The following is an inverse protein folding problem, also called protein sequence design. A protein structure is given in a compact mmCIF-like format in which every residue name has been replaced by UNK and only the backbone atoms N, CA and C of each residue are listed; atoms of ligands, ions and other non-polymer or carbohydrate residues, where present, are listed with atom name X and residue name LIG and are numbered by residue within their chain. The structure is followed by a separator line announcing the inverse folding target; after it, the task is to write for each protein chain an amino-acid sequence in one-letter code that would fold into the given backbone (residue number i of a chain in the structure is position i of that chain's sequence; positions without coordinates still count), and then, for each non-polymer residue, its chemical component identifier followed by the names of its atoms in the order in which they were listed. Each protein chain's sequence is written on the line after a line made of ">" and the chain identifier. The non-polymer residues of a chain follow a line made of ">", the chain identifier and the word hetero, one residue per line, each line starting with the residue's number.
data_IF_853994639454
#
_entry.id   IF_853994639454
#
_cell.length_a   1.000
_cell.length_b   1.000
_cell.length_c   1.000
_cell.angle_alpha   90.00
_cell.angle_beta   90.00
_cell.angle_gamma   90.00
#
_symmetry.space_group_name_H-M   'P 1'
#
loop_
_entity.id
_entity.type
_entity.pdbx_description
1 polymer ?
#
# COMPACT_ATOMS: atom_id res chain seq x y z
N UNK A 1 16.08 -0.15 -3.36
CA UNK A 1 16.90 -1.83 -3.57
C UNK A 1 17.10 -1.62 -5.10
N UNK A 2 18.67 -1.71 -5.41
CA UNK A 2 19.07 -1.66 -6.88
C UNK A 2 18.37 -2.55 -8.13
N UNK A 3 18.10 -4.04 -7.43
CA UNK A 3 17.95 -4.84 -8.58
C UNK A 3 16.41 -4.82 -8.69
N UNK A 4 15.58 -4.49 -8.01
CA UNK A 4 14.29 -3.98 -7.75
C UNK A 4 13.75 -3.05 -8.65
N UNK A 5 14.73 -1.86 -8.44
CA UNK A 5 14.56 -0.85 -9.40
C UNK A 5 15.11 -1.44 -10.82
N UNK A 6 16.28 -1.94 -11.19
CA UNK A 6 16.28 -1.93 -12.59
C UNK A 6 15.42 -3.06 -13.21
N UNK A 7 14.26 -3.61 -12.44
CA UNK A 7 13.17 -4.09 -13.07
C UNK A 7 13.57 -5.68 -12.43
N UNK A 8 14.10 -5.80 -12.05
CA UNK A 8 14.14 -7.43 -11.73
C UNK A 8 12.87 -8.07 -10.58
N UNK A 9 12.22 -8.80 -11.02
CA UNK A 9 10.82 -9.61 -10.51
C UNK A 9 11.08 -9.77 -8.63
N UNK A 10 10.41 -9.46 -7.71
CA UNK A 10 10.53 -9.60 -6.82
C UNK A 10 10.36 -11.28 -6.25
N UNK A 11 9.92 -11.99 -7.28
CA UNK A 11 10.02 -13.56 -6.63
C UNK A 11 11.48 -13.98 -7.42
N UNK A 12 12.06 -13.48 -8.33
CA UNK A 12 13.47 -13.41 -8.54
C UNK A 12 14.84 -12.91 -7.14
N UNK A 13 14.26 -12.09 -7.19
CA UNK A 13 14.76 -11.60 -5.68
C UNK A 13 14.90 -12.29 -4.45
N UNK A 14 13.92 -12.97 -4.18
CA UNK A 14 13.60 -14.13 -2.71
C UNK A 14 14.34 -15.14 -3.39
N UNK A 15 14.42 -16.05 -4.20
CA UNK A 15 14.51 -16.93 -4.59
C UNK A 15 16.15 -16.90 -4.60
N UNK A 16 17.02 -15.53 -5.06
CA UNK A 16 18.43 -15.50 -4.84
C UNK A 16 18.29 -15.32 -3.55
N UNK A 17 17.86 -14.36 -2.67
CA UNK A 17 17.96 -14.33 -0.71
C UNK A 17 18.07 -15.90 -0.18
N UNK A 18 17.82 -16.95 -1.73
CA UNK A 18 17.07 -18.22 -0.65
C UNK A 18 15.26 -18.37 -0.02
N UNK A 19 14.25 -17.46 0.26
CA UNK A 19 13.32 -17.32 0.72
C UNK A 19 12.45 -18.21 -0.24
N UNK A 20 11.79 -19.31 -0.12
CA UNK A 20 10.79 -20.12 -0.36
C UNK A 20 9.62 -19.12 -0.52
N UNK A 21 9.83 -17.82 0.09
CA UNK A 21 8.18 -17.65 -0.10
C UNK A 21 8.75 -15.98 0.04
N UNK A 22 8.01 -14.88 -1.34
CA UNK A 22 8.21 -13.76 -1.21
C UNK A 22 7.75 -12.91 -0.24
N UNK A 23 7.20 -13.46 1.20
CA UNK A 23 6.44 -12.48 2.05
C UNK A 23 7.70 -12.03 2.71
N UNK A 24 8.63 -12.38 3.21
CA UNK A 24 9.87 -11.88 4.12
C UNK A 24 10.46 -10.95 2.88
N UNK A 25 9.89 -10.77 1.80
CA UNK A 25 10.95 -10.02 0.74
C UNK A 25 9.85 -8.57 0.30
N UNK A 26 8.68 -8.61 0.96
CA UNK A 26 7.61 -7.48 1.03
C UNK A 26 8.13 -5.96 0.85
N UNK A 27 8.73 -5.84 2.41
CA UNK A 27 9.77 -4.67 2.80
C UNK A 27 10.54 -4.08 1.90
N UNK A 28 10.88 -4.89 0.46
CA UNK A 28 11.63 -3.86 -0.70
C UNK A 28 10.57 -3.21 -1.09
N UNK A 29 9.21 -3.79 -1.35
CA UNK A 29 8.10 -3.16 -2.31
C UNK A 29 7.91 -1.73 -1.77
N UNK A 30 7.63 -1.85 -0.10
CA UNK A 30 7.48 -0.92 0.82
C UNK A 30 8.50 0.37 0.32
N UNK A 31 9.96 -0.40 0.24
CA UNK A 31 10.93 0.90 0.51
C UNK A 31 11.33 1.46 -0.74
N UNK A 32 10.35 1.36 -2.18
CA UNK A 32 11.06 1.77 -3.44
C UNK A 32 9.97 2.68 -3.89
N UNK A 33 9.80 4.24 -3.34
CA UNK A 33 9.15 5.13 -4.00
C UNK A 33 9.06 5.21 -5.16
N UNK A 34 9.86 5.21 -6.45
CA UNK A 34 10.12 5.72 -7.75
C UNK A 34 9.04 4.47 -8.02
N UNK A 35 8.91 3.22 -7.99
CA UNK A 35 7.71 2.03 -7.99
C UNK A 35 7.11 2.73 -7.87
N UNK A 36 6.36 2.84 -7.02
CA UNK A 36 5.20 3.08 -6.47
C UNK A 36 4.64 4.56 -7.13
N UNK A 37 5.72 5.45 -7.67
CA UNK A 37 5.00 6.73 -7.99
C UNK A 37 4.59 5.97 -9.73
N UNK A 38 5.21 4.99 -10.36
CA UNK A 38 5.33 4.35 -11.53
C UNK A 38 4.02 3.27 -11.56
N UNK A 39 3.47 2.59 -10.84
CA UNK A 39 2.44 2.35 -10.52
C UNK A 39 1.09 2.89 -10.32
N UNK A 40 1.46 3.95 -9.65
CA UNK A 40 0.21 5.69 -9.20
C UNK A 40 0.19 5.87 -10.66
N UNK A 41 1.34 5.84 -11.83
CA UNK A 41 0.87 6.50 -13.11
C UNK A 41 -0.02 5.81 -13.88
N UNK A 42 0.16 4.39 -13.73
CA UNK A 42 -0.59 3.50 -14.40
C UNK A 42 -2.17 3.57 -14.51
N UNK A 43 -2.52 3.39 -12.90
CA UNK A 43 -4.06 3.65 -12.50
C UNK A 43 -4.31 4.82 -12.38
N UNK A 44 -5.83 4.66 -13.20
CA UNK A 44 -6.89 6.12 -13.19
C UNK A 44 -7.21 6.41 -11.48
N UNK A 45 -7.56 7.98 -11.38
CA UNK A 45 -7.56 8.21 -10.03
C UNK A 45 -9.31 7.66 -9.72
N UNK A 46 -9.09 6.72 -8.09
CA UNK A 46 -10.30 5.69 -7.88
C UNK A 46 -11.64 6.68 -7.89
N UNK A 47 -12.31 6.24 -8.50
CA UNK A 47 -13.82 7.03 -8.75
C UNK A 47 -15.01 6.60 -6.69
N UNK A 48 -13.79 7.39 -6.03
CA UNK A 48 -14.72 6.78 -4.69
C UNK A 48 -15.19 8.40 -4.50
N UNK A 49 -16.64 7.96 -4.22
CA UNK A 49 -17.34 9.74 -3.23
C UNK A 49 -16.55 10.09 -2.01
N UNK A 50 -15.93 10.90 -2.14
CA UNK A 50 -15.08 11.44 -0.86
C UNK A 50 -16.66 11.68 0.10
N UNK A 51 -17.15 10.79 1.19
CA UNK A 51 -17.97 10.79 1.89
C UNK A 51 -17.32 11.00 3.01
N UNK A 52 -17.73 12.46 3.70
CA UNK A 52 -17.14 12.77 4.92
C UNK A 52 -18.60 12.17 5.93
N UNK A 53 -17.44 11.79 6.81
CA UNK A 53 -18.28 10.61 8.16
C UNK A 53 -19.57 11.61 8.27
N UNK A 54 -20.77 11.19 8.68
CA UNK A 54 -21.54 11.77 9.58
C UNK A 54 -22.38 11.01 10.79
N UNK A 55 -21.87 11.47 11.99
CA UNK A 55 -22.02 10.64 13.23
C UNK A 55 -23.71 10.62 13.46
N UNK A 56 -23.90 9.46 13.44
CA UNK A 56 -25.45 8.98 13.89
C UNK A 56 -25.75 10.21 15.36
N UNK A 57 -27.08 10.21 15.43
CA UNK A 57 -27.67 11.20 16.58
C UNK A 57 -27.29 10.01 18.00
N UNK A 58 -27.09 8.75 18.09
CA UNK A 58 -26.87 7.94 18.93
C UNK A 58 -25.49 8.26 19.41
N UNK A 59 -24.17 8.62 18.63
CA UNK A 59 -23.32 8.81 18.37
C UNK A 59 -22.88 9.98 19.31
N UNK A 60 -23.44 11.19 18.64
CA UNK A 60 -23.46 12.52 19.09
C UNK A 60 -23.78 12.78 20.74
N UNK A 61 -24.96 12.19 20.91
CA UNK A 61 -26.07 12.26 22.53
C UNK A 61 -24.81 11.27 23.09
N UNK A 62 -24.17 10.36 22.64
CA UNK A 62 -23.08 9.42 23.64
C UNK A 62 -21.86 10.76 24.17
N UNK A 63 -21.29 11.36 23.27
CA UNK A 63 -20.67 12.73 22.88
C UNK A 63 -20.75 13.55 24.24
N UNK A 64 -21.96 14.12 24.11
CA UNK A 64 -22.31 14.95 24.86
C UNK A 64 -22.77 14.55 26.07
N UNK A 65 -22.32 13.31 26.57
CA UNK A 65 -22.45 12.75 28.03
C UNK A 65 -21.38 12.49 28.56
N UNK A 66 -20.29 13.26 27.93
CA UNK A 66 -18.73 12.78 28.53
C UNK A 66 -18.65 14.03 29.44
#
# INVERSE_FOLDING_TARGET
>A
MHLLQAGVDITVIALWLGHESPVTTHGYVEADLAMKERALATIGPPETKRTRYRPTDALLKFLESL
#
